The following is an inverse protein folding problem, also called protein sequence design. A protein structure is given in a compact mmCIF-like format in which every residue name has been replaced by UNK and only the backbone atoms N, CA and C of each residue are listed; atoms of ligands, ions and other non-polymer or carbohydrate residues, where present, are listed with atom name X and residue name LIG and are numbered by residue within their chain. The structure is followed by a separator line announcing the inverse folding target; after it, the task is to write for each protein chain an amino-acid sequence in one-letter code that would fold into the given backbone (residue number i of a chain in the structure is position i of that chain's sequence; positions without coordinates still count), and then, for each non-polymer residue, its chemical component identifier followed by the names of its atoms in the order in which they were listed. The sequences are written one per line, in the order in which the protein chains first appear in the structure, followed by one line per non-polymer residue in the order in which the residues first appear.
data_IF_817797709839
#
_entry.id   IF_817797709839
#
_cell.length_a   1.000
_cell.length_b   1.000
_cell.length_c   1.000
_cell.angle_alpha   90.00
_cell.angle_beta   90.00
_cell.angle_gamma   90.00
#
_symmetry.space_group_name_H-M   'P 1'
#
loop_
_entity.id
_entity.type
_entity.pdbx_description
1 polymer ?
#
# COMPACT_ATOMS: atom_id res chain seq x y z
N UNK A 1 -3.23 35.78 6.19
CA UNK A 1 -3.10 34.75 4.89
C UNK A 1 -4.07 33.72 5.40
N UNK A 2 -5.01 33.41 5.39
CA UNK A 2 -5.44 32.04 6.06
C UNK A 2 -5.10 30.62 5.16
N UNK A 3 -4.00 30.17 5.94
CA UNK A 3 -3.81 28.65 5.45
C UNK A 3 -4.84 27.95 4.49
N UNK A 4 -4.28 27.58 3.51
CA UNK A 4 -4.57 26.75 2.46
C UNK A 4 -5.38 25.43 2.82
N UNK A 5 -6.68 25.00 3.08
CA UNK A 5 -7.28 24.23 3.56
C UNK A 5 -6.83 22.67 2.50
N UNK A 6 -6.42 21.86 3.19
CA UNK A 6 -6.29 20.53 2.24
C UNK A 6 -6.32 18.96 3.65
N UNK A 7 -6.94 18.09 1.93
CA UNK A 7 -7.34 16.74 2.89
C UNK A 7 -6.27 15.75 2.38
N UNK A 8 -5.35 15.24 3.30
CA UNK A 8 -4.83 13.96 2.80
C UNK A 8 -5.00 12.32 2.96
N UNK A 9 -4.91 11.76 1.48
CA UNK A 9 -5.08 10.31 1.50
C UNK A 9 -4.44 9.41 1.40
N UNK A 10 -4.24 8.08 1.98
CA UNK A 10 -3.35 7.28 1.68
C UNK A 10 -3.90 6.44 0.42
N UNK A 11 -3.18 5.92 -0.66
CA UNK A 11 -3.51 5.46 -2.56
C UNK A 11 -4.31 4.03 -2.17
N UNK A 12 -3.16 2.94 -1.52
CA UNK A 12 -3.63 1.34 -1.53
C UNK A 12 -4.49 1.34 -0.81
N UNK A 13 -5.76 0.94 -0.91
CA UNK A 13 -6.42 0.53 0.03
C UNK A 13 -7.76 1.61 0.72
N UNK A 14 -7.19 2.89 0.33
CA UNK A 14 -8.08 4.01 0.36
C UNK A 14 -8.94 4.57 -1.03
N UNK A 15 -7.80 4.83 -1.87
CA UNK A 15 -8.73 5.32 -3.12
C UNK A 15 -8.49 4.08 -4.19
N UNK A 16 -8.38 3.28 -4.01
CA UNK A 16 -7.93 2.45 -5.11
C UNK A 16 -7.76 0.76 -4.27
N UNK A 17 -8.27 -0.31 -5.08
CA UNK A 17 -8.11 -1.61 -4.43
C UNK A 17 -6.75 -2.29 -5.01
N UNK A 18 -5.38 -2.33 -4.83
CA UNK A 18 -4.79 -2.84 -5.85
C UNK A 18 -4.17 -3.80 -5.49
N UNK A 19 -5.31 -4.88 -4.84
CA UNK A 19 -4.66 -6.46 -4.70
C UNK A 19 -4.28 -7.27 -5.50
N UNK A 20 -5.11 -6.80 -6.52
CA UNK A 20 -4.76 -7.75 -8.03
C UNK A 20 -3.12 -7.29 -8.86
N UNK A 21 -3.11 -5.89 -8.61
CA UNK A 21 -1.63 -5.19 -9.02
C UNK A 21 -0.35 -5.93 -7.87
N UNK A 22 -0.73 -5.54 -6.68
CA UNK A 22 0.06 -6.54 -5.80
C UNK A 22 0.30 -7.98 -6.03
N UNK A 23 -0.17 -8.63 -6.26
CA UNK A 23 -0.35 -10.15 -6.40
C UNK A 23 1.14 -10.37 -7.74
N UNK A 24 0.10 -10.06 -8.76
CA UNK A 24 0.78 -9.67 -10.51
C UNK A 24 2.38 -9.24 -10.10
N UNK A 25 2.19 -8.23 -10.03
CA UNK A 25 3.51 -7.66 -9.84
C UNK A 25 4.62 -8.18 -8.85
N UNK A 26 3.72 -8.95 -8.16
CA UNK A 26 5.03 -9.78 -7.40
C UNK A 26 5.71 -10.87 -7.84
N UNK A 27 4.31 -11.68 -8.45
CA UNK A 27 5.05 -12.81 -9.05
C UNK A 27 5.52 -12.95 -10.00
N UNK A 28 5.56 -11.61 -10.81
CA UNK A 28 6.52 -11.73 -11.84
C UNK A 28 7.72 -11.09 -11.17
N UNK A 29 8.16 -10.46 -10.67
CA UNK A 29 9.15 -10.60 -9.55
C UNK A 29 9.78 -11.31 -9.64
N UNK A 30 9.41 -12.08 -8.50
CA UNK A 30 9.60 -14.21 -8.30
C UNK A 30 10.02 -14.23 -9.45
N UNK A 31 9.20 -14.60 -10.23
CA UNK A 31 9.51 -15.04 -11.92
C UNK A 31 10.74 -14.75 -12.65
N UNK A 32 10.72 -13.56 -12.51
CA UNK A 32 11.74 -13.03 -13.86
C UNK A 32 12.93 -12.41 -12.84
N UNK A 33 13.28 -12.42 -11.92
CA UNK A 33 14.45 -11.58 -10.96
C UNK A 33 14.89 -11.99 -9.75
N UNK A 34 14.01 -13.32 -8.93
CA UNK A 34 14.57 -14.00 -7.79
C UNK A 34 14.85 -15.35 -8.32
N UNK A 35 15.81 -15.75 -9.22
CA UNK A 35 15.84 -17.06 -9.61
C UNK A 35 16.31 -18.38 -8.28
N UNK A 36 14.50 -18.42 -8.14
CA UNK A 36 14.19 -19.36 -6.98
C UNK A 36 14.03 -20.78 -7.43
N UNK A 37 15.02 -21.81 -7.27
CA UNK A 37 14.83 -23.32 -7.73
C UNK A 37 13.53 -23.87 -7.40
N UNK A 38 12.80 -23.51 -6.36
CA UNK A 38 11.81 -24.04 -5.84
C UNK A 38 10.48 -23.14 -6.16
N UNK A 39 10.29 -22.21 -7.34
CA UNK A 39 9.28 -21.67 -7.84
C UNK A 39 9.04 -22.76 -8.80
N UNK A 40 7.74 -23.31 -9.58
CA UNK A 40 6.97 -23.76 -10.28
C UNK A 40 6.24 -22.73 -10.72
N UNK A 41 6.40 -22.26 -11.46
CA UNK A 41 5.40 -21.14 -12.48
C UNK A 41 3.93 -21.95 -12.91
N UNK A 42 2.89 -21.75 -11.77
CA UNK A 42 1.69 -22.00 -12.58
C UNK A 42 1.45 -20.93 -13.66
N UNK A 43 0.41 -20.97 -14.88
CA UNK A 43 0.31 -19.94 -15.11
C UNK A 43 -1.49 -19.80 -14.82
N UNK A 44 -2.13 -20.79 -13.86
CA UNK A 44 -3.36 -19.94 -13.27
C UNK A 44 -3.08 -19.36 -12.01
N UNK A 45 -1.95 -18.90 -11.55
CA UNK A 45 -1.17 -18.08 -10.59
C UNK A 45 -1.53 -16.39 -10.71
N UNK A 46 -1.87 -16.19 -12.15
CA UNK A 46 -1.47 -15.15 -12.67
C UNK A 46 -3.47 -14.97 -13.11
N UNK A 47 -4.15 -15.75 -12.84
CA UNK A 47 -5.37 -15.16 -12.95
C UNK A 47 -6.25 -15.27 -11.86
N UNK A 48 -5.92 -15.62 -10.34
CA UNK A 48 -6.34 -15.08 -9.43
C UNK A 48 -5.59 -15.09 -7.85
N UNK A 49 -5.53 -13.90 -7.31
CA UNK A 49 -5.16 -13.41 -6.02
C UNK A 49 -5.70 -14.60 -5.02
N UNK A 50 -4.58 -15.52 -4.48
CA UNK A 50 -5.18 -16.43 -3.40
C UNK A 50 -5.45 -16.24 -2.32
N UNK A 51 -6.22 -16.23 -1.70
CA UNK A 51 -6.90 -16.19 -0.22
C UNK A 51 -5.84 -16.00 0.90
N UNK A 52 -4.96 -16.76 0.67
CA UNK A 52 -3.43 -16.72 1.51
C UNK A 52 -2.54 -15.49 1.26
N UNK A 53 -3.02 -14.82 0.20
CA UNK A 53 -2.25 -13.63 -0.09
C UNK A 53 -3.04 -12.19 0.36
N UNK A 54 -4.32 -12.48 0.13
CA UNK A 54 -5.62 -11.35 0.89
C UNK A 54 -5.66 -11.32 2.09
N UNK A 55 -5.56 -12.33 2.68
CA UNK A 55 -5.42 -12.75 4.64
C UNK A 55 -4.44 -12.41 5.09
N UNK A 56 -2.56 -11.91 4.22
CA UNK A 56 -1.91 -11.56 5.13
C UNK A 56 -1.56 -10.15 4.80
N UNK A 57 -2.36 -9.42 3.02
CA UNK A 57 -2.57 -8.03 3.08
C UNK A 57 -2.58 -7.22 4.19
N UNK A 58 -3.55 -7.22 5.24
CA UNK A 58 -3.59 -6.33 6.44
C UNK A 58 -2.14 -6.28 7.43
N UNK A 59 -1.24 -6.72 7.07
CA UNK A 59 -0.11 -7.34 7.91
C UNK A 59 1.44 -5.80 7.20
N UNK A 60 0.85 -6.48 5.71
CA UNK A 60 1.97 -5.68 4.60
C UNK A 60 2.58 -4.40 4.91
N UNK A 61 3.41 -3.29 5.34
CA UNK A 61 3.66 -2.24 4.94
C UNK A 61 4.27 -1.74 4.38
N UNK A 62 5.00 -2.36 3.37
CA UNK A 62 6.27 -2.05 2.59
C UNK A 62 5.59 -2.96 1.40
N UNK A 63 5.66 -2.07 -0.20
CA UNK A 63 5.80 -3.36 -1.29
C UNK A 63 7.02 -4.62 -1.66
N UNK A 64 8.14 -3.97 -1.37
CA UNK A 64 8.89 -5.11 -0.70
C UNK A 64 8.36 -6.42 -0.04
N UNK A 65 7.52 -6.50 0.72
CA UNK A 65 6.78 -7.78 1.65
C UNK A 65 6.37 -8.25 0.65
N UNK A 66 5.33 -7.71 -0.29
CA UNK A 66 4.57 -8.27 -1.18
C UNK A 66 5.47 -9.47 -1.93
N UNK A 67 6.18 -8.94 -2.42
CA UNK A 67 7.60 -10.05 -2.55
C UNK A 67 7.78 -10.63 -2.27
N UNK A 68 8.34 -10.79 -0.58
CA UNK A 68 8.74 -12.11 -0.10
C UNK A 68 7.39 -13.09 0.11
N UNK A 69 5.99 -12.16 0.20
CA UNK A 69 5.38 -13.25 0.99
C UNK A 69 4.44 -13.92 -0.55
N UNK A 70 4.76 -13.32 -1.29
CA UNK A 70 4.54 -14.21 -2.96
C UNK A 70 4.88 -15.20 -2.93
N UNK A 71 6.52 -15.12 -3.14
CA UNK A 71 7.45 -15.92 -2.78
C UNK A 71 7.81 -17.19 -1.66
N UNK A 72 6.93 -16.88 -0.78
CA UNK A 72 6.91 -17.94 0.18
C UNK A 72 5.59 -19.02 -0.03
N UNK A 73 4.14 -17.83 -0.57
CA UNK A 73 2.94 -18.68 -0.94
C UNK A 73 3.19 -19.74 -2.51
N UNK A 74 4.61 -19.31 -3.18
CA UNK A 74 4.95 -20.36 -4.64
C UNK A 74 5.53 -21.21 -4.25
N UNK A 75 6.10 -21.27 -3.26
CA UNK A 75 7.06 -22.64 -2.86
C UNK A 75 5.69 -23.99 -2.72
N UNK A 76 6.71 -24.75 -3.69
CA UNK A 76 5.66 -26.38 -3.50
C UNK A 76 5.19 -26.73 -2.55
N UNK A 77 5.95 -26.57 -1.26
CA UNK A 77 5.50 -26.38 0.50
C UNK A 77 4.76 -25.73 1.33
N UNK A 78 4.41 -24.40 -0.16
CA UNK A 78 3.67 -23.24 0.61
C UNK A 78 3.59 -22.86 2.07
N UNK A 79 5.09 -22.74 2.35
CA UNK A 79 5.04 -22.91 4.26
C UNK A 79 4.01 -22.03 5.02
N UNK A 80 3.89 -20.67 4.59
CA UNK A 80 2.09 -20.29 5.29
C UNK A 80 1.71 -20.60 5.38
N UNK A 81 1.21 -21.62 4.00
CA UNK A 81 -0.66 -22.10 4.50
C UNK A 81 -0.50 -23.24 5.53
N UNK A 82 0.88 -24.14 4.93
CA UNK A 82 0.75 -25.66 5.20
C UNK A 82 1.74 -25.54 7.50
N UNK A 83 2.28 -24.30 7.34
CA UNK A 83 2.39 -24.39 8.71
C UNK A 83 2.17 -23.01 9.73
N UNK A 84 0.74 -23.13 9.84
CA UNK A 84 0.43 -22.21 10.91
C UNK A 84 0.54 -20.87 10.60
N UNK A 85 -0.58 -20.59 9.21
CA UNK A 85 -0.72 -18.94 9.13
C UNK A 85 -0.69 -17.52 10.37
N UNK A 86 -1.45 -18.62 11.55
CA UNK A 86 -1.91 -17.48 12.44
C UNK A 86 -0.59 -17.24 13.44
N UNK A 87 0.47 -18.53 13.14
CA UNK A 87 1.86 -18.21 13.81
C UNK A 87 2.98 -17.30 13.03
N UNK A 88 2.75 -17.47 11.98
CA UNK A 88 3.48 -16.36 10.71
C UNK A 88 2.26 -15.16 11.22
N UNK A 89 1.60 -14.64 11.42
CA UNK A 89 1.01 -13.28 11.18
C UNK A 89 1.30 -12.69 12.97
N UNK A 90 1.08 -13.59 13.50
CA UNK A 90 1.31 -13.28 14.95
C UNK A 90 3.02 -12.83 15.29
N UNK A 91 4.25 -13.52 14.78
CA UNK A 91 5.23 -12.85 14.52
C UNK A 91 5.74 -11.85 13.09
N UNK A 92 4.59 -11.72 12.39
CA UNK A 92 5.18 -11.01 11.29
C UNK A 92 6.29 -10.63 11.19
N UNK A 93 6.18 -9.56 11.31
CA UNK A 93 8.20 -9.08 11.12
C UNK A 93 9.30 -9.66 11.43
N UNK A 94 9.24 -10.52 13.08
CA UNK A 94 10.50 -11.41 12.98
C UNK A 94 10.47 -12.19 11.49
N UNK A 95 8.96 -12.80 10.95
CA UNK A 95 9.34 -14.33 10.09
C UNK A 95 9.44 -13.06 8.90
N UNK A 96 9.34 -11.70 8.75
CA UNK A 96 9.83 -11.43 7.47
C UNK A 96 11.24 -10.89 7.35
N UNK A 97 11.87 -10.89 8.76
CA UNK A 97 13.34 -10.60 8.56
C UNK A 97 14.15 -12.41 8.45
N UNK A 98 13.24 -12.97 9.08
CA UNK A 98 13.76 -14.33 9.23
C UNK A 98 14.13 -14.42 7.43
N UNK A 99 12.76 -14.78 6.91
CA UNK A 99 12.97 -15.06 5.05
C UNK A 99 13.90 -14.45 4.37
N UNK A 100 14.21 -12.81 5.23
CA UNK A 100 15.20 -12.18 4.01
C UNK A 100 16.65 -12.42 4.72
N UNK A 101 16.56 -13.24 5.83
CA UNK A 101 18.31 -13.14 5.90
C UNK A 101 18.20 -14.93 4.97
N UNK A 102 17.50 -16.06 5.28
CA UNK A 102 17.80 -17.35 4.91
C UNK A 102 17.83 -17.17 3.53
N UNK A 103 17.59 -16.18 3.02
CA UNK A 103 17.60 -16.07 1.46
C UNK A 103 18.78 -15.20 0.49
N UNK A 104 19.39 -14.66 1.93
CA UNK A 104 20.27 -13.56 1.47
C UNK A 104 19.72 -12.43 1.10
N UNK A 105 18.30 -11.98 1.41
CA UNK A 105 17.87 -10.67 0.41
C UNK A 105 17.95 -9.23 1.07
N UNK A 106 18.21 -8.33 0.43
CA UNK A 106 18.06 -7.08 0.99
C UNK A 106 16.32 -6.45 0.86
N UNK A 107 15.47 -6.16 1.54
CA UNK A 107 14.51 -5.30 1.56
C UNK A 107 14.26 -4.40 0.39
N UNK A 108 15.61 -3.29 0.39
CA UNK A 108 15.59 -2.70 -0.86
C UNK A 108 15.62 -2.89 -1.98
N UNK A 109 16.11 -4.40 -2.23
CA UNK A 109 16.45 -5.20 -3.39
C UNK A 109 15.27 -5.43 -4.02
N UNK A 110 14.28 -6.40 -3.02
CA UNK A 110 12.95 -6.39 -3.31
C UNK A 110 12.03 -5.58 -3.66
N UNK A 111 12.18 -4.19 -3.11
CA UNK A 111 11.10 -3.13 -3.47
C UNK A 111 11.90 -2.93 -5.00
N UNK A 112 13.25 -2.58 -5.33
CA UNK A 112 13.54 -2.42 -6.76
C UNK A 112 13.16 -3.50 -7.86
N UNK A 113 13.38 -4.92 -7.45
CA UNK A 113 12.67 -5.44 -8.29
C UNK A 113 10.94 -5.47 -8.64
N UNK A 114 10.22 -5.36 -7.55
CA UNK A 114 8.60 -5.06 -8.00
C UNK A 114 8.38 -4.33 -8.48
N UNK A 115 9.25 -2.68 -8.50
CA UNK A 115 9.17 -1.72 -9.23
C UNK A 115 9.34 -1.84 -10.83
N UNK A 116 10.90 -2.81 -11.26
CA UNK A 116 11.26 -3.16 -12.13
C UNK A 116 10.15 -3.94 -13.05
N UNK A 117 9.55 -5.00 -12.26
CA UNK A 117 7.89 -5.87 -12.64
C UNK A 117 6.75 -5.01 -12.86
N UNK A 118 6.57 -3.71 -12.41
CA UNK A 118 5.63 -3.00 -12.66
C UNK A 118 5.88 -2.11 -14.12
N UNK A 119 7.14 -1.63 -14.39
CA UNK A 119 7.35 -0.85 -15.59
C UNK A 119 7.88 -1.84 -16.50
N UNK A 120 8.45 -3.31 -16.52
CA UNK A 120 7.94 -4.16 -17.64
C UNK A 120 6.92 -4.00 -18.11
N UNK A 121 5.65 -4.44 -16.99
CA UNK A 121 4.41 -4.35 -17.47
C UNK A 121 3.86 -3.17 -17.83
N UNK A 122 4.28 -2.35 -17.87
CA UNK A 122 3.54 -0.46 -17.96
C UNK A 122 4.29 -0.30 -19.44
N UNK A 123 5.56 -0.82 -19.50
CA UNK A 123 5.94 -1.05 -21.18
C UNK A 123 5.28 -1.63 -22.17
N UNK A 124 5.06 -2.97 -21.42
CA UNK A 124 4.17 -4.17 -22.36
C UNK A 124 2.67 -3.54 -22.45
N UNK A 125 1.97 -3.50 -21.52
CA UNK A 125 0.58 -2.92 -22.16
C UNK A 125 0.44 -2.23 -20.51
N UNK A 126 0.35 -0.98 -20.79
CA UNK A 126 -0.28 0.28 -19.29
C UNK A 126 -1.68 -0.29 -19.33
N UNK A 127 -2.54 -0.27 -20.18
CA UNK A 127 -4.22 -0.20 -19.34
C UNK A 127 -4.22 -1.75 -18.77
N UNK A 128 -3.42 -2.59 -19.49
CA UNK A 128 -3.84 -3.63 -18.84
C UNK A 128 -3.05 -3.36 -16.90
N UNK A 129 -2.22 -3.16 -17.36
CA UNK A 129 -1.27 -2.82 -15.82
C UNK A 129 -2.18 -2.08 -14.84
N UNK A 130 -2.85 -0.44 -15.71
CA UNK A 130 -4.00 0.40 -14.78
C UNK A 130 -5.50 -0.72 -14.51
N UNK A 131 -5.53 -1.33 -15.43
CA UNK A 131 -7.26 -2.27 -15.11
C UNK A 131 -6.55 -3.04 -13.78
N UNK A 132 -5.28 -3.44 -13.37
CA UNK A 132 -5.31 -4.52 -11.99
C UNK A 132 -5.61 -3.71 -10.94
N UNK A 133 -6.26 -2.16 -10.99
CA UNK A 133 -6.35 -1.62 -9.92
C UNK A 133 -7.54 -1.35 -9.78
N UNK A 134 -8.34 -1.33 -8.89
CA UNK A 134 -9.81 -1.08 -8.62
C UNK A 134 -10.40 0.13 -8.12
N UNK A 135 -10.71 1.26 -8.85
CA UNK A 135 -11.38 2.19 -7.90
C UNK A 135 -12.36 2.38 -6.44
N UNK A 136 -11.78 2.88 -5.49
CA UNK A 136 -13.26 2.80 -4.74
C UNK A 136 -14.01 3.95 -5.08
N UNK A 137 -15.05 3.81 -6.26
CA UNK A 137 -16.23 5.44 -6.76
C UNK A 137 -16.54 6.24 -5.71
N UNK A 138 -17.01 5.66 -4.82
CA UNK A 138 -17.48 7.11 -3.39
C UNK A 138 -16.10 7.36 -3.07
N UNK A 139 -14.67 7.20 -2.95
CA UNK A 139 -13.77 8.06 -2.31
C UNK A 139 -13.57 9.18 -3.77
N UNK A 140 -13.82 8.23 -5.16
CA UNK A 140 -13.70 9.06 -6.19
C UNK A 140 -14.59 10.10 -6.17
N UNK A 141 -15.43 10.40 -6.13
CA UNK A 141 -16.37 10.82 -5.85
C UNK A 141 -16.56 12.22 -4.42
N UNK A 142 -16.02 11.62 -3.63
CA UNK A 142 -15.48 12.78 -2.25
C UNK A 142 -14.45 13.64 -2.73
N UNK A 143 -13.64 13.07 -3.58
CA UNK A 143 -12.57 13.39 -4.12
C UNK A 143 -12.90 14.53 -5.05
N UNK A 144 -13.84 14.67 -5.92
CA UNK A 144 -14.79 15.23 -6.58
C UNK A 144 -15.75 16.53 -5.63
N UNK A 145 -15.93 16.55 -4.73
CA UNK A 145 -16.47 17.27 -3.86
C UNK A 145 -15.87 18.08 -3.38
N UNK A 146 -14.65 17.50 -2.74
CA UNK A 146 -13.42 18.62 -2.32
C UNK A 146 -13.31 19.59 -3.13
N UNK A 147 -13.02 19.38 -4.23
CA UNK A 147 -11.95 20.01 -5.75
C UNK A 147 -13.38 21.11 -5.74
N UNK A 148 -14.82 20.59 -5.68
CA UNK A 148 -16.23 21.70 -6.06
C UNK A 148 -15.83 22.77 -4.94
N UNK A 149 -15.45 22.43 -3.62
CA UNK A 149 -15.06 23.26 -2.56
C UNK A 149 -13.99 24.07 -2.43
N UNK A 150 -12.94 23.97 -3.08
CA UNK A 150 -11.70 24.62 -3.33
C UNK A 150 -11.29 24.06 -2.40
N UNK A 151 -11.21 22.76 -1.28
CA UNK A 151 -10.31 21.73 -0.74
C UNK A 151 -9.25 21.03 -1.95
N UNK A 152 -7.90 21.54 -1.35
CA UNK A 152 -6.80 20.71 -1.99
C UNK A 152 -6.83 19.50 -1.60
N UNK A 153 -6.38 18.27 -2.42
CA UNK A 153 -6.14 17.21 -1.94
C UNK A 153 -4.65 16.68 -1.99
N UNK A 154 -4.10 16.36 -1.10
CA UNK A 154 -3.05 15.40 -1.19
C UNK A 154 -2.51 13.81 -0.94
N UNK A 155 -2.10 13.56 -1.85
CA UNK A 155 -1.63 11.33 -1.42
C UNK A 155 -0.35 11.37 -0.78
N UNK A 156 -0.21 10.73 0.54
CA UNK A 156 0.75 10.50 0.93
C UNK A 156 1.06 8.79 0.95
N UNK A 157 1.95 8.13 0.24
CA UNK A 157 1.26 6.83 -0.08
C UNK A 157 3.01 6.14 0.50
N UNK A 158 2.21 4.38 0.57
CA UNK A 158 4.03 4.07 0.20
C UNK A 158 4.18 2.95 -0.63
N UNK A 159 3.44 3.47 -1.55
CA UNK A 159 3.86 3.09 -3.28
C UNK A 159 5.03 3.94 -4.17
N UNK A 160 5.43 3.54 -5.04
CA UNK A 160 6.14 4.70 -5.80
C UNK A 160 5.13 5.67 -6.25
N UNK A 161 5.43 7.11 -5.77
CA UNK A 161 5.41 7.63 -6.56
C UNK A 161 4.11 8.02 -8.04
N UNK A 162 5.88 7.71 -8.68
CA UNK A 162 5.57 7.57 -10.17
C UNK A 162 4.49 6.57 -10.55
N UNK A 163 4.28 5.77 -10.01
CA UNK A 163 2.97 4.29 -10.02
C UNK A 163 1.59 5.04 -9.37
N UNK A 164 1.25 6.06 -8.55
CA UNK A 164 0.32 6.43 -8.05
C UNK A 164 0.11 7.31 -9.24
N UNK A 165 0.84 7.93 -9.07
CA UNK A 165 0.69 9.31 -10.10
C UNK A 165 -0.23 8.97 -11.63
N UNK A 166 0.57 7.55 -12.07
CA UNK A 166 -0.15 7.51 -13.26
C UNK A 166 -1.16 6.87 -13.23
N UNK A 167 -1.43 6.03 -12.15
CA UNK A 167 -2.99 5.21 -12.21
C UNK A 167 -3.87 6.84 -11.52
N UNK A 168 -3.65 7.75 -10.75
CA UNK A 168 -4.50 8.79 -10.74
C UNK A 168 -5.02 9.67 -11.48
N UNK A 169 -3.86 9.76 -12.71
CA UNK A 169 -3.86 10.34 -13.78
C UNK A 169 -4.98 9.62 -15.08
N UNK A 170 -5.15 8.18 -15.09
CA UNK A 170 -5.85 7.49 -15.53
C UNK A 170 -7.64 7.76 -15.13
N UNK A 171 -7.36 7.96 -13.86
CA UNK A 171 -8.62 8.12 -13.03
C UNK A 171 -9.28 9.72 -12.99
N UNK A 172 -8.51 10.66 -13.99
CA UNK A 172 -8.99 12.19 -14.13
C UNK A 172 -8.77 12.73 -12.43
N UNK A 173 -7.91 12.31 -11.65
CA UNK A 173 -7.84 12.96 -9.98
C UNK A 173 -6.15 13.29 -10.48
N UNK A 174 -6.17 14.48 -10.34
CA UNK A 174 -5.20 15.55 -10.03
C UNK A 174 -4.80 16.33 -8.66
N UNK A 175 -4.09 15.52 -7.49
CA UNK A 175 -4.02 15.86 -6.09
C UNK A 175 -2.84 17.13 -6.42
N UNK A 176 -2.70 17.98 -5.35
CA UNK A 176 -1.61 19.15 -5.22
C UNK A 176 -0.34 18.35 -4.92
N UNK A 177 -0.32 17.42 -4.79
CA UNK A 177 0.89 16.88 -4.45
C UNK A 177 1.12 15.31 -4.55
N UNK A 178 1.71 14.17 -4.62
CA UNK A 178 2.04 12.98 -4.53
C UNK A 178 3.29 12.61 -3.68
N UNK A 179 3.41 11.86 -2.42
CA UNK A 179 4.20 11.88 -2.04
C UNK A 179 4.60 10.36 -1.71
N UNK A 180 5.64 9.76 -2.27
CA UNK A 180 5.84 8.25 -2.74
C UNK A 180 6.48 7.59 -1.06
N UNK A 181 6.86 6.21 -1.05
CA UNK A 181 7.99 5.74 -0.33
C UNK A 181 9.40 6.22 -0.06
N UNK A 182 9.63 6.99 -1.45
CA UNK A 182 10.90 7.54 -2.03
C UNK A 182 10.88 9.10 -1.35
N UNK A 183 10.13 9.74 -0.35
CA UNK A 183 9.70 10.89 0.40
C UNK A 183 10.27 10.74 1.50
N UNK A 184 10.33 9.51 2.42
CA UNK A 184 10.13 9.39 3.61
C UNK A 184 8.82 8.70 4.18
N UNK A 185 9.03 8.93 5.67
CA UNK A 185 7.71 8.06 6.26
C UNK A 185 6.43 9.16 6.33
N UNK A 186 5.35 8.96 6.41
CA UNK A 186 3.77 9.59 6.93
C UNK A 186 4.08 10.59 7.54
N UNK A 187 4.53 10.34 8.43
CA UNK A 187 4.45 11.28 9.90
C UNK A 187 5.68 12.47 9.60
N UNK A 188 6.61 12.21 9.02
CA UNK A 188 7.63 13.69 8.49
C UNK A 188 6.90 14.43 7.43
N UNK A 189 6.52 13.85 6.19
CA UNK A 189 5.89 14.16 5.47
C UNK A 189 4.63 15.17 6.12
N UNK A 190 3.43 14.71 6.73
CA UNK A 190 2.23 15.50 7.35
C UNK A 190 2.63 16.27 8.01
N UNK A 191 3.92 16.39 9.10
CA UNK A 191 4.55 17.04 9.96
C UNK A 191 4.58 18.52 9.06
N UNK A 192 5.60 18.75 7.62
CA UNK A 192 5.59 19.37 7.73
C UNK A 192 4.85 20.12 6.95
N UNK A 193 3.83 19.49 6.40
CA UNK A 193 2.69 20.01 5.78
C UNK A 193 1.49 20.98 6.37
N UNK A 194 1.58 20.82 7.78
CA UNK A 194 0.52 21.64 8.74
C UNK A 194 1.43 23.06 8.71
N UNK A 195 2.93 23.15 8.62
CA UNK A 195 3.47 24.58 8.26
C UNK A 195 2.90 25.71 7.14
N UNK A 196 2.35 24.63 6.32
CA UNK A 196 1.62 25.51 5.07
C UNK A 196 0.43 25.25 4.87
N UNK A 197 -0.40 24.13 5.56
CA UNK A 197 -1.64 24.04 5.27
C UNK A 197 -2.41 23.90 6.27
N UNK A 198 -3.68 24.20 6.70
CA UNK A 198 -4.74 23.50 7.47
C UNK A 198 -5.07 22.28 7.05
N UNK A 199 -4.81 21.21 7.65
CA UNK A 199 -5.00 19.56 7.13
C UNK A 199 -6.45 19.18 7.66
N UNK A 200 -7.41 19.26 6.77
CA UNK A 200 -8.89 19.08 7.53
C UNK A 200 -8.99 17.41 8.09
N UNK A 201 -8.11 16.58 7.25
CA UNK A 201 -8.02 15.36 7.44
C UNK A 201 -7.37 14.44 6.78
N UNK A 202 -6.84 12.88 7.79
CA UNK A 202 -6.15 12.07 6.49
C UNK A 202 -6.76 10.76 7.04
N UNK A 203 -7.39 9.86 5.75
CA UNK A 203 -7.78 8.81 5.69
C UNK A 203 -6.76 8.12 5.29
N UNK A 204 -6.83 6.63 5.79
CA UNK A 204 -6.15 5.90 6.01
C UNK A 204 -6.56 4.74 6.26
N UNK A 205 -6.25 3.44 5.60
CA UNK A 205 -6.16 2.23 6.00
C UNK A 205 -5.56 1.51 7.05
N UNK A 206 -4.58 2.12 7.42
CA UNK A 206 -4.01 1.65 8.58
C UNK A 206 -3.85 2.39 9.98
N UNK A 207 -4.36 1.26 10.88
CA UNK A 207 -4.87 2.19 12.11
C UNK A 207 -3.77 2.60 12.77
N UNK A 208 -1.90 1.31 12.25
CA UNK A 208 -0.80 1.86 13.40
C UNK A 208 -0.32 3.18 12.82
N UNK A 209 -0.51 3.61 11.42
CA UNK A 209 -0.43 5.01 10.75
C UNK A 209 -1.30 5.99 11.15
N UNK A 210 -2.15 6.04 11.62
CA UNK A 210 -2.86 7.19 12.49
C UNK A 210 -2.79 7.18 13.91
N UNK A 211 -2.37 5.89 14.51
CA UNK A 211 -1.67 6.15 15.48
C UNK A 211 -0.90 6.72 16.05
N UNK A 212 0.07 6.75 15.05
CA UNK A 212 1.58 7.24 14.92
C UNK A 212 1.53 9.00 14.46
N UNK A 213 0.25 8.84 13.85
CA UNK A 213 0.21 10.63 13.57
C UNK A 213 -0.32 11.31 14.55
N UNK A 214 -1.51 10.65 15.66
CA UNK A 214 -1.85 11.08 17.12
C UNK A 214 -0.60 11.27 18.44
N UNK A 215 0.06 10.26 18.39
CA UNK A 215 1.35 10.22 18.78
C UNK A 215 1.95 11.65 18.79
N UNK A 216 2.58 11.45 17.55
CA UNK A 216 3.36 13.03 17.33
C UNK A 216 3.29 14.57 17.52
N UNK A 217 3.74 15.11 18.41
CA UNK A 217 3.03 16.58 18.59
C UNK A 217 2.62 17.65 17.62
N UNK A 218 3.63 17.29 16.81
CA UNK A 218 3.55 17.70 15.22
C UNK A 218 2.50 17.67 14.45
N UNK A 219 1.51 16.65 14.74
CA UNK A 219 0.54 16.13 14.09
C UNK A 219 -0.32 15.57 14.49
N UNK A 220 -0.70 16.01 15.30
CA UNK A 220 -1.77 15.26 16.80
C UNK A 220 -3.07 15.68 16.38
N UNK A 221 -2.65 16.94 16.27
CA UNK A 221 -4.14 18.00 15.95
C UNK A 221 -4.93 17.34 14.39
N UNK A 222 -3.88 16.71 13.34
CA UNK A 222 -4.76 16.45 12.63
C UNK A 222 -6.17 15.63 12.79
N UNK A 223 -7.12 15.53 12.00
CA UNK A 223 -8.45 14.53 12.20
C UNK A 223 -7.85 13.12 11.40
N UNK A 224 -7.87 12.37 11.98
CA UNK A 224 -7.86 10.99 11.28
C UNK A 224 -8.84 9.95 11.28
N UNK A 225 -8.97 9.59 10.04
CA UNK A 225 -10.69 8.38 9.95
C UNK A 225 -9.54 7.09 9.16
N UNK A 226 -10.01 6.31 9.88
CA UNK A 226 -9.86 4.85 9.22
C UNK A 226 -10.67 4.45 7.82
N UNK A 227 -10.08 4.09 7.13
CA UNK A 227 -10.97 3.42 5.85
C UNK A 227 -11.40 1.91 6.18
N UNK A 228 -12.70 1.97 6.89
CA UNK A 228 -13.12 0.39 7.21
C UNK A 228 -13.22 -0.75 5.80
N UNK A 229 -13.64 0.29 4.73
CA UNK A 229 -13.22 -0.55 3.55
C UNK A 229 -12.06 -1.12 2.65
N UNK A 230 -10.81 -0.67 3.17
CA UNK A 230 -9.55 -1.12 3.41
C UNK A 230 -8.94 -2.14 3.85
N UNK A 231 -7.45 -2.43 3.85
CA UNK A 231 -6.70 -3.55 4.11
C UNK A 231 -6.60 -3.37 5.78
N UNK A 232 -8.06 -4.04 6.23
CA UNK A 232 -7.60 -4.24 8.10
C UNK A 232 -7.46 -4.95 8.08
N UNK A 233 -6.42 -5.33 9.26
CA UNK A 233 -7.26 -6.48 10.23
C UNK A 233 -8.33 -6.50 11.06
N UNK A 234 -8.55 -7.56 11.39
CA UNK A 234 -10.23 -7.21 12.31
C UNK A 234 -10.32 -6.76 13.05
N UNK A 235 -9.27 -6.97 14.21
CA UNK A 235 -8.89 -6.19 15.34
C UNK A 235 -9.03 -4.90 15.14
N UNK A 236 -8.45 -4.40 13.83
CA UNK A 236 -8.29 -2.82 13.77
C UNK A 236 -9.51 -2.21 13.41
N UNK A 237 -10.60 -2.53 13.41
CA UNK A 237 -12.03 -2.70 13.34
C UNK A 237 -12.88 -2.02 15.09
N UNK A 238 -12.05 -2.84 15.82
CA UNK A 238 -12.15 -2.40 17.44
C UNK A 238 -11.38 -1.66 18.31
N UNK A 239 -11.99 -1.09 19.31
CA UNK A 239 -10.91 -0.08 19.89
C UNK A 239 -10.13 1.01 19.03
N UNK A 240 -10.95 1.43 18.65
CA UNK A 240 -10.51 2.90 17.81
C UNK A 240 -10.69 4.05 19.21
N UNK A 241 -9.40 5.22 19.39
CA UNK A 241 -9.68 5.94 20.36
C UNK A 241 -10.94 6.90 19.82
N UNK A 242 -11.71 7.85 20.38
CA UNK A 242 -12.14 8.77 20.37
C UNK A 242 -11.40 9.85 19.27
N UNK A 243 -10.16 9.77 18.58
CA UNK A 243 -9.45 10.59 17.81
C UNK A 243 -9.12 9.98 16.54
N UNK A 244 -9.89 8.92 16.29
CA UNK A 244 -10.07 8.09 15.13
C UNK A 244 -11.24 7.56 14.83
#
# INVERSE_FOLDING_TARGET
MSSQKIFLFDFDGVIVDGMQEYWYSSLLACEKYLNSPYIFFDPKLYKRVPNTFKEIRPWVKYGWEMVLIVHEIIKKENPIANHNKNDFLNNYHQNCQRILKDNSWIAKDLQKILDKSRLYQIDKDFKSWVNLHDPFFEVINFLEELRKRDIKTGIITTKGKKFAEKILKQLNIFPEFIFGYESGTKIKIAEKLTQTYEILGFIEDRKTTLIDIKKNSGTSHIPCFLADWGYLKESDRYNLSNEI
#
